data_IF_923589848600
#
_entry.id   IF_923589848600
#
_cell.length_a   1.000
_cell.length_b   1.000
_cell.length_c   1.000
_cell.angle_alpha   90.00
_cell.angle_beta   90.00
_cell.angle_gamma   90.00
#
_symmetry.space_group_name_H-M   'P 1'
#
loop_
_entity.id
_entity.type
_entity.pdbx_description
1 polymer ?
#
# COMPACT_ATOMS: atom_id res chain seq x y z
N UNK A 1 4.73 1.63 24.11
CA UNK A 1 5.94 0.49 23.53
C UNK A 1 5.93 0.54 22.19
N UNK A 2 7.34 -0.16 21.73
CA UNK A 2 7.48 -0.10 19.90
C UNK A 2 7.13 -1.53 19.68
N UNK A 3 6.44 -1.27 18.30
CA UNK A 3 5.90 -2.25 17.65
C UNK A 3 6.24 -3.66 17.85
N UNK A 4 7.58 -3.33 16.95
CA UNK A 4 8.81 -4.50 17.21
C UNK A 4 9.63 -4.22 18.38
N UNK A 5 10.22 -5.48 18.97
CA UNK A 5 10.86 -5.39 20.07
C UNK A 5 12.58 -4.79 19.89
N UNK A 6 13.18 -4.46 20.26
CA UNK A 6 14.15 -3.43 20.56
C UNK A 6 14.66 -2.06 20.64
N UNK A 7 13.81 -1.32 20.52
CA UNK A 7 13.22 -0.16 20.87
C UNK A 7 13.60 1.01 19.05
N UNK A 8 13.28 1.80 19.69
CA UNK A 8 13.49 3.08 18.34
C UNK A 8 14.95 2.65 17.52
N UNK A 9 16.03 2.28 18.03
CA UNK A 9 17.56 1.88 17.22
C UNK A 9 17.32 0.66 16.09
N UNK A 10 16.34 0.01 16.77
CA UNK A 10 15.87 -1.42 15.62
C UNK A 10 15.56 -1.05 14.64
N UNK A 11 16.11 -1.70 13.63
CA UNK A 11 16.35 -1.29 12.36
C UNK A 11 14.31 -1.64 11.83
N UNK A 12 13.89 -2.69 12.68
CA UNK A 12 12.73 -2.30 11.85
C UNK A 12 11.57 -1.34 12.45
N UNK A 13 11.78 -1.10 13.47
CA UNK A 13 11.28 0.55 14.20
C UNK A 13 11.69 1.55 13.38
N UNK A 14 12.89 1.38 12.70
CA UNK A 14 13.69 2.46 12.17
C UNK A 14 13.10 2.61 10.87
N UNK A 15 12.87 1.50 10.61
CA UNK A 15 12.69 1.88 8.72
C UNK A 15 10.74 1.83 8.75
N UNK A 16 10.06 1.28 9.99
CA UNK A 16 8.61 2.19 9.77
C UNK A 16 8.66 3.25 10.47
N UNK A 17 9.16 4.13 11.28
CA UNK A 17 9.49 5.22 11.70
C UNK A 17 10.07 6.20 10.22
N UNK A 18 11.07 5.71 9.58
CA UNK A 18 11.45 5.97 8.20
C UNK A 18 10.22 6.30 7.09
N UNK A 19 9.28 5.37 7.03
CA UNK A 19 8.50 4.96 6.41
C UNK A 19 6.87 6.03 6.27
N UNK A 20 6.88 6.41 8.07
CA UNK A 20 5.89 7.32 8.40
C UNK A 20 6.19 8.74 8.05
N UNK A 21 7.49 8.94 8.55
CA UNK A 21 8.19 10.47 8.28
C UNK A 21 8.39 10.76 6.49
N UNK A 22 8.19 9.72 5.61
CA UNK A 22 8.09 9.73 4.52
C UNK A 22 6.90 10.27 3.67
N UNK A 23 5.95 9.39 4.58
CA UNK A 23 4.67 9.75 4.15
C UNK A 23 3.88 10.77 4.81
N UNK A 24 4.05 11.74 5.70
CA UNK A 24 4.37 13.30 6.20
C UNK A 24 4.82 13.71 5.43
N UNK A 25 6.35 13.88 4.97
CA UNK A 25 6.92 14.40 4.07
C UNK A 25 6.22 14.78 2.90
N UNK A 26 5.74 13.40 2.22
CA UNK A 26 4.35 13.62 1.29
C UNK A 26 3.37 14.57 1.11
N UNK A 27 3.06 14.21 2.23
CA UNK A 27 1.41 14.83 2.28
C UNK A 27 1.91 16.38 2.89
N UNK A 28 2.59 17.19 3.35
CA UNK A 28 2.93 18.47 3.19
C UNK A 28 3.43 19.13 1.98
N UNK A 29 3.75 17.77 0.92
CA UNK A 29 4.47 17.95 -0.61
C UNK A 29 2.76 17.91 -1.36
N UNK A 30 1.73 17.59 -1.19
CA UNK A 30 0.66 17.65 -2.09
C UNK A 30 0.43 18.51 -2.73
N UNK A 31 0.29 20.05 -2.47
CA UNK A 31 0.51 21.28 -3.20
C UNK A 31 1.27 21.38 -4.05
N UNK A 32 1.96 21.15 -3.48
CA UNK A 32 3.75 21.62 -4.31
C UNK A 32 3.72 20.88 -5.76
N UNK A 33 4.24 21.74 -6.95
CA UNK A 33 4.53 21.62 -8.31
C UNK A 33 5.53 20.26 -7.86
N UNK A 34 5.03 18.98 -9.27
CA UNK A 34 6.02 17.96 -9.63
C UNK A 34 7.42 18.13 -8.38
N UNK A 35 7.78 17.60 -8.54
CA UNK A 35 9.12 17.69 -7.76
C UNK A 35 9.81 16.04 -7.89
N UNK A 36 10.83 15.53 -7.73
CA UNK A 36 11.62 14.33 -7.63
C UNK A 36 11.46 14.10 -6.27
N UNK A 37 11.49 15.40 -5.53
CA UNK A 37 11.80 14.92 -3.83
C UNK A 37 10.04 14.35 -3.41
N UNK A 38 8.66 14.73 -4.19
CA UNK A 38 7.32 14.48 -3.95
C UNK A 38 7.74 13.01 -4.57
N UNK A 39 7.96 12.90 -5.47
CA UNK A 39 8.08 11.34 -6.30
C UNK A 39 8.97 10.40 -5.06
N UNK A 40 9.91 10.76 -4.80
CA UNK A 40 10.88 10.35 -3.67
C UNK A 40 9.99 9.52 -2.28
N UNK A 41 9.77 10.91 -2.11
CA UNK A 41 8.91 10.89 -0.76
C UNK A 41 7.54 9.74 -0.63
N UNK A 42 6.81 9.71 -1.80
CA UNK A 42 5.87 9.17 -2.22
C UNK A 42 5.93 7.35 -2.09
N UNK A 43 6.85 7.32 -3.45
CA UNK A 43 7.49 5.81 -3.06
C UNK A 43 7.97 5.66 -2.35
N UNK A 44 9.17 6.04 -1.29
CA UNK A 44 9.52 5.54 -0.10
C UNK A 44 8.77 5.08 0.82
N UNK A 45 7.39 6.23 0.63
CA UNK A 45 6.92 5.79 1.87
C UNK A 45 5.94 4.30 1.75
N UNK A 46 6.31 3.59 0.31
CA UNK A 46 5.95 2.20 0.64
C UNK A 46 6.66 1.01 0.50
N UNK A 47 8.07 1.85 -0.08
CA UNK A 47 9.38 1.11 -0.53
C UNK A 47 9.64 0.48 1.42
N UNK A 48 9.40 1.51 2.01
CA UNK A 48 10.02 1.03 3.57
C UNK A 48 9.33 -0.15 4.28
N UNK A 49 8.18 -0.28 3.66
CA UNK A 49 6.81 -0.87 4.32
C UNK A 49 7.16 -2.63 3.37
N UNK A 50 7.54 -2.57 2.12
CA UNK A 50 8.45 -3.65 1.60
C UNK A 50 9.22 -4.50 2.15
N UNK A 51 10.14 -3.05 2.84
CA UNK A 51 11.73 -3.53 3.40
C UNK A 51 11.20 -4.25 4.94
N UNK A 52 10.37 -3.48 5.26
CA UNK A 52 9.81 -4.22 6.85
C UNK A 52 9.31 -5.44 6.39
N UNK A 53 8.50 -5.64 5.62
CA UNK A 53 7.87 -6.84 5.54
C UNK A 53 8.68 -8.23 5.11
N UNK A 54 10.17 -7.13 4.26
CA UNK A 54 11.02 -8.82 4.32
C UNK A 54 11.67 -9.06 5.97
N UNK A 55 12.06 -7.95 6.58
CA UNK A 55 12.68 -8.11 7.87
C UNK A 55 12.05 -8.74 9.15
N UNK A 56 10.69 -8.72 8.52
CA UNK A 56 10.03 -9.09 9.88
C UNK A 56 9.39 -10.89 9.40
N UNK A 57 10.09 -11.21 8.01
CA UNK A 57 9.99 -12.87 7.75
C UNK A 57 8.39 -12.56 7.27
N UNK A 58 8.37 -11.83 6.55
CA UNK A 58 6.37 -11.60 6.16
C UNK A 58 6.02 -12.57 5.39
N UNK A 59 4.60 -12.47 4.73
CA UNK A 59 4.66 -13.34 3.35
C UNK A 59 5.10 -12.70 2.17
N UNK A 60 5.47 -13.36 1.24
CA UNK A 60 6.35 -13.00 -0.32
C UNK A 60 5.45 -12.25 -0.89
N UNK A 61 3.54 -13.05 -0.80
CA UNK A 61 3.14 -12.03 -1.54
C UNK A 61 2.65 -10.63 -1.03
N UNK A 62 3.10 -10.05 0.61
CA UNK A 62 3.31 -8.86 0.72
C UNK A 62 3.78 -8.14 0.73
N UNK A 63 5.25 -8.90 0.42
CA UNK A 63 6.55 -7.90 -0.08
C UNK A 63 6.26 -7.59 -1.28
N UNK A 64 5.81 -8.47 -2.59
CA UNK A 64 5.47 -8.33 -3.59
C UNK A 64 4.72 -7.10 -3.94
N UNK A 65 3.37 -7.21 -3.25
CA UNK A 65 2.43 -6.20 -3.89
C UNK A 65 2.62 -4.79 -3.22
N UNK A 66 3.32 -4.53 -2.04
CA UNK A 66 3.75 -3.57 -1.33
C UNK A 66 4.78 -2.94 -2.80
N UNK A 67 6.02 -3.58 -3.02
CA UNK A 67 6.76 -3.54 -4.22
C UNK A 67 6.40 -3.01 -5.11
N UNK A 68 5.20 -3.65 -6.11
CA UNK A 68 4.74 -3.37 -7.08
C UNK A 68 3.55 -1.62 -6.70
N UNK A 69 3.30 -1.67 -5.56
CA UNK A 69 2.53 -0.27 -5.09
C UNK A 69 3.38 1.17 -5.14
N UNK A 70 4.90 0.65 -4.75
CA UNK A 70 5.92 1.81 -4.92
C UNK A 70 6.15 2.21 -6.25
N UNK A 71 6.25 0.72 -7.05
CA UNK A 71 6.71 1.13 -8.74
C UNK A 71 5.37 1.75 -9.22
N UNK A 72 4.36 1.33 -9.18
CA UNK A 72 3.31 2.52 -9.39
C UNK A 72 3.64 3.50 -8.96
N UNK A 73 3.43 4.03 -7.63
CA UNK A 73 3.80 4.99 -7.49
C UNK A 73 4.97 6.32 -7.99
N UNK A 74 6.25 5.35 -8.24
CA UNK A 74 7.15 6.23 -9.38
C UNK A 74 6.43 6.36 -10.56
N UNK A 75 6.04 5.75 -11.29
CA UNK A 75 5.28 5.88 -12.32
C UNK A 75 4.09 6.77 -12.58
N UNK A 76 3.33 6.57 -11.74
CA UNK A 76 2.16 7.56 -11.37
C UNK A 76 2.81 9.05 -11.03
N UNK A 77 3.99 9.43 -10.64
CA UNK A 77 4.46 10.60 -10.04
C UNK A 77 5.67 11.34 -11.98
N UNK A 78 5.63 10.40 -12.94
CA UNK A 78 6.20 10.83 -14.19
C UNK A 78 5.11 11.44 -15.06
N UNK A 79 5.29 12.46 -15.80
CA UNK A 79 4.57 13.19 -16.56
C UNK A 79 4.02 12.15 -17.81
N UNK A 80 2.91 11.81 -18.65
CA UNK A 80 2.39 11.52 -19.77
C UNK A 80 2.19 10.10 -19.49
N UNK A 81 1.35 9.78 -20.69
CA UNK A 81 0.26 8.66 -20.74
C UNK A 81 0.82 6.94 -20.53
N UNK A 82 1.74 7.26 -21.14
CA UNK A 82 2.68 5.79 -20.73
C UNK A 82 3.33 5.27 -19.18
N UNK A 83 3.48 6.15 -18.77
CA UNK A 83 4.10 6.64 -17.16
C UNK A 83 2.95 6.05 -16.46
N UNK A 84 1.45 6.82 -16.66
CA UNK A 84 0.17 6.75 -15.79
C UNK A 84 0.00 5.09 -16.23
N UNK A 85 -0.18 4.42 -17.40
CA UNK A 85 -0.51 3.11 -17.72
C UNK A 85 0.15 1.91 -17.45
N UNK A 86 2.02 2.46 -17.12
CA UNK A 86 2.50 1.81 -16.66
C UNK A 86 2.31 1.44 -14.89
N UNK A 87 1.97 2.81 -14.37
CA UNK A 87 1.55 2.76 -13.00
C UNK A 87 0.51 2.20 -12.33
N UNK A 88 -0.25 2.23 -13.34
CA UNK A 88 -1.82 1.59 -13.68
C UNK A 88 -1.87 -0.17 -13.45
N UNK A 89 -0.97 -0.22 -14.29
CA UNK A 89 -0.66 -1.35 -14.56
C UNK A 89 0.16 -2.11 -12.99
N UNK A 90 1.47 -1.90 -12.53
CA UNK A 90 1.47 -1.70 -11.44
C UNK A 90 0.72 -2.11 -10.41
N UNK A 91 0.16 -0.96 -9.80
CA UNK A 91 -1.07 -0.93 -8.95
C UNK A 91 -1.98 -2.29 -8.98
N UNK A 92 -2.45 -2.46 -10.34
CA UNK A 92 -3.29 -3.98 -10.25
C UNK A 92 -2.86 -4.76 -10.26
N UNK A 93 -1.45 -4.55 -10.38
CA UNK A 93 -0.82 -6.72 -10.23
C UNK A 93 -0.22 -6.36 -8.50
N UNK A 94 -0.11 -5.41 -8.37
CA UNK A 94 -0.19 -5.46 -6.63
C UNK A 94 -1.51 -5.51 -5.63
N UNK A 95 -2.47 -5.28 -6.31
CA UNK A 95 -4.08 -5.94 -5.48
C UNK A 95 -4.45 -7.31 -6.01
N UNK A 96 -3.72 -7.96 -7.26
CA UNK A 96 -3.63 -9.39 -7.24
C UNK A 96 -2.79 -9.65 -6.58
N UNK A 97 -2.03 -9.67 -5.90
CA UNK A 97 -1.02 -10.01 -4.84
C UNK A 97 -1.56 -10.13 -3.31
N UNK A 98 -2.24 -8.69 -3.32
CA UNK A 98 -3.15 -8.77 -1.74
C UNK A 98 -3.90 -9.53 -2.16
N UNK A 99 -5.02 -10.02 -2.91
CA UNK A 99 -6.19 -10.60 -3.36
C UNK A 99 -5.91 -11.88 -2.86
N UNK A 100 -4.60 -12.71 -3.30
CA UNK A 100 -4.12 -13.83 -3.53
C UNK A 100 -3.76 -13.80 -1.76
N UNK A 101 -2.90 -12.99 -1.11
CA UNK A 101 -2.75 -13.20 0.37
C UNK A 101 -3.50 -13.16 1.17
N UNK A 102 -4.59 -12.35 0.91
CA UNK A 102 -5.71 -12.71 1.90
C UNK A 102 -6.29 -13.40 2.20
N UNK A 103 -6.63 -13.54 0.64
CA UNK A 103 -7.65 -15.60 0.07
C UNK A 103 -6.84 -16.60 0.99
N UNK A 104 -5.83 -16.45 1.23
CA UNK A 104 -4.96 -18.06 1.83
C UNK A 104 -4.58 -17.71 3.42
N UNK A 105 -4.36 -16.44 3.95
CA UNK A 105 -3.84 -15.72 5.24
C UNK A 105 -5.08 -15.63 5.92
N UNK A 106 -5.92 -14.70 5.62
CA UNK A 106 -7.18 -14.05 6.16
C UNK A 106 -8.76 -15.32 6.18
N UNK A 107 -7.96 -16.47 6.28
CA UNK A 107 -9.61 -17.24 6.72
C UNK A 107 -10.46 -17.40 5.64
N UNK A 108 -10.47 -17.25 4.70
CA UNK A 108 -11.94 -17.19 3.90
C UNK A 108 -12.86 -16.79 3.24
N UNK A 109 -13.78 -16.82 2.87
CA UNK A 109 -15.41 -16.24 2.94
C UNK A 109 -15.86 -16.38 4.48
N UNK A 110 -15.63 -17.29 5.24
CA UNK A 110 -15.96 -17.49 6.08
C UNK A 110 -15.84 -16.51 7.24
N UNK A 111 -15.15 -15.61 7.31
CA UNK A 111 -14.95 -14.80 8.32
C UNK A 111 -15.88 -13.28 7.65
N UNK A 112 -16.11 -13.62 6.74
CA UNK A 112 -17.41 -12.34 6.59
C UNK A 112 -18.40 -12.72 6.90
N UNK A 113 -19.05 -13.79 6.97
CA UNK A 113 -20.09 -14.10 8.08
C UNK A 113 -20.03 -15.07 9.50
N UNK A 114 -18.57 -14.48 10.12
CA UNK A 114 -18.01 -14.38 11.17
C UNK A 114 -18.87 -14.00 11.97
N UNK A 115 -19.24 -12.08 11.52
CA UNK A 115 -19.97 -11.26 12.74
C UNK A 115 -19.94 -10.41 11.49
N UNK A 116 -22.02 -10.20 11.27
CA UNK A 116 -22.62 -9.61 10.78
C UNK A 116 -21.96 -8.12 10.36
N UNK A 117 -21.61 -7.19 11.12
CA UNK A 117 -20.57 -5.79 10.50
C UNK A 117 -19.51 -5.89 9.33
N UNK A 118 -18.81 -7.16 9.82
CA UNK A 118 -17.77 -7.74 8.87
C UNK A 118 -18.25 -8.17 7.29
N UNK A 119 -19.72 -8.69 7.18
CA UNK A 119 -20.30 -8.71 5.79
C UNK A 119 -20.79 -7.53 5.71
N UNK A 120 -21.53 -6.20 6.56
CA UNK A 120 -22.04 -5.01 6.33
C UNK A 120 -20.99 -4.15 5.27
N UNK A 121 -20.12 -3.96 6.03
CA UNK A 121 -18.64 -3.61 5.66
C UNK A 121 -18.16 -4.13 4.48
N UNK A 122 -18.16 -5.25 4.14
CA UNK A 122 -17.68 -5.92 2.65
C UNK A 122 -18.89 -5.40 1.53
N UNK A 123 -20.08 -5.21 1.95
CA UNK A 123 -21.67 -4.54 1.35
C UNK A 123 -21.25 -3.42 0.97
N UNK A 124 -20.74 -2.35 1.74
CA UNK A 124 -20.65 -1.23 1.41
C UNK A 124 -19.33 -0.83 0.86
N UNK A 125 -18.42 -1.35 0.79
CA UNK A 125 -17.59 -1.39 0.22
C UNK A 125 -17.75 -1.28 -1.26
N UNK A 126 -18.41 -3.20 -1.77
CA UNK A 126 -18.93 -3.15 -2.84
C UNK A 126 -19.18 -2.23 -3.80
N UNK A 127 -20.44 -1.64 -2.84
CA UNK A 127 -21.50 -1.07 -3.48
C UNK A 127 -20.84 0.46 -3.55
N UNK A 128 -20.01 0.54 -2.87
CA UNK A 128 -19.07 2.45 -3.24
C UNK A 128 -18.33 2.06 -4.34
N UNK A 129 -17.89 0.85 -4.62
CA UNK A 129 -16.72 0.54 -6.10
C UNK A 129 -17.76 0.70 -7.12
N UNK A 130 -18.91 0.36 -6.94
CA UNK A 130 -20.10 0.32 -8.50
C UNK A 130 -20.62 2.10 -8.30
N UNK A 131 -20.98 2.55 -7.09
CA UNK A 131 -20.96 3.63 -7.54
C UNK A 131 -20.39 4.49 -8.13
N UNK A 132 -18.80 4.78 -7.97
CA UNK A 132 -17.62 5.05 -8.21
C UNK A 132 -17.43 4.92 -9.97
N UNK A 133 -17.60 3.90 -9.86
CA UNK A 133 -17.23 3.13 -11.57
C UNK A 133 -18.94 3.51 -12.18
N UNK A 134 -20.04 3.81 -11.71
CA UNK A 134 -20.79 4.60 -12.58
C UNK A 134 -20.69 6.05 -12.77
N UNK A 135 -19.82 6.37 -11.95
CA UNK A 135 -19.80 8.12 -11.93
C UNK A 135 -18.47 8.71 -12.66
N UNK A 136 -17.97 7.62 -12.92
CA UNK A 136 -16.69 7.52 -13.75
C UNK A 136 -17.02 7.98 -15.68
#
# INVERSE_FOLDING_TARGET
>A
MMPFPGGIEANANATLLFSFVAAVIYAFALDMPPKWTRTAAKTAAVAFLAVLAVMQGGPLLLVAALGLSAIGDAFLSRDGEKAFLGGLASFLAGHVAYVALFARSGGGLGLLNAESWRGAIALAMAAFSIVMLAAL
#
